data_IF_777324311852
#
_entry.id   IF_777324311852
#
_cell.length_a   1.000
_cell.length_b   1.000
_cell.length_c   1.000
_cell.angle_alpha   90.00
_cell.angle_beta   90.00
_cell.angle_gamma   90.00
#
_symmetry.space_group_name_H-M   'P 1'
#
loop_
_entity.id
_entity.type
_entity.pdbx_description
1 polymer ?
#
# COMPACT_ATOMS: atom_id res chain seq x y z
N UNK A 1 -10.68 2.83 7.36
CA UNK A 1 -9.53 2.08 7.70
C UNK A 1 -9.46 0.91 6.52
N UNK A 2 -10.02 0.94 5.38
CA UNK A 2 -8.90 -0.14 4.77
C UNK A 2 -7.58 0.81 4.49
N UNK A 3 -7.21 2.18 3.74
CA UNK A 3 -6.01 2.83 3.61
C UNK A 3 -5.00 2.69 4.84
N UNK A 4 -5.96 2.59 6.01
CA UNK A 4 -4.75 1.94 7.12
C UNK A 4 -3.83 0.87 6.97
N UNK A 5 -5.24 -0.42 6.76
CA UNK A 5 -4.38 -1.88 6.90
C UNK A 5 -3.68 -2.05 5.46
N UNK A 6 -4.05 -1.34 4.38
CA UNK A 6 -3.05 -1.14 2.74
C UNK A 6 -1.43 -0.53 3.05
N UNK A 7 -1.88 0.28 4.32
CA UNK A 7 -0.62 0.92 4.28
C UNK A 7 0.37 0.27 5.16
N UNK A 8 -0.11 -0.20 6.51
CA UNK A 8 0.23 -1.28 7.65
C UNK A 8 0.59 -2.50 6.40
N UNK A 9 0.26 -2.97 5.51
CA UNK A 9 0.31 -4.57 5.49
C UNK A 9 1.42 -3.86 4.18
N UNK A 10 1.24 -3.23 3.51
CA UNK A 10 2.42 -3.01 2.17
C UNK A 10 3.97 -2.47 2.90
N UNK A 11 3.95 -1.30 3.95
CA UNK A 11 4.91 -1.06 4.87
C UNK A 11 5.64 -2.28 5.37
N UNK A 12 5.14 -3.73 6.30
CA UNK A 12 5.38 -4.33 6.65
C UNK A 12 6.60 -5.36 6.11
N UNK A 13 6.26 -5.27 4.82
CA UNK A 13 6.89 -5.76 3.78
C UNK A 13 8.24 -5.12 3.17
N UNK A 14 8.32 -3.46 3.56
CA UNK A 14 9.31 -2.81 3.66
C UNK A 14 10.30 -2.72 4.50
N UNK A 15 9.77 -3.08 5.42
CA UNK A 15 10.33 -2.75 7.18
C UNK A 15 11.85 -3.95 7.01
N UNK A 16 11.21 -4.74 6.83
CA UNK A 16 13.04 -5.97 6.83
C UNK A 16 13.32 -6.36 5.69
N UNK A 17 14.18 -6.43 5.50
CA UNK A 17 14.74 -7.28 4.44
C UNK A 17 14.38 -8.41 4.41
N UNK A 18 14.24 -9.14 5.04
CA UNK A 18 13.99 -10.74 4.90
C UNK A 18 12.30 -11.26 4.66
N UNK A 19 12.33 -10.58 3.38
CA UNK A 19 10.87 -10.82 3.24
C UNK A 19 11.05 -12.12 1.90
N UNK A 20 10.30 -13.13 2.48
CA UNK A 20 10.05 -14.27 1.59
C UNK A 20 8.62 -14.48 0.62
N UNK A 21 9.09 -15.38 -0.11
CA UNK A 21 7.59 -15.53 -1.37
C UNK A 21 6.31 -15.59 -0.72
N UNK A 22 6.63 -16.15 0.72
CA UNK A 22 4.81 -16.10 0.93
C UNK A 22 4.29 -15.14 2.10
N UNK A 23 5.26 -14.28 2.32
CA UNK A 23 5.17 -12.51 2.54
C UNK A 23 4.20 -11.68 1.84
N UNK A 24 4.53 -11.80 0.48
CA UNK A 24 3.84 -11.57 -0.85
C UNK A 24 2.28 -11.69 -0.35
N UNK A 25 1.52 -12.68 0.30
CA UNK A 25 0.25 -12.25 0.45
C UNK A 25 -0.26 -11.59 1.64
N UNK A 26 0.25 -10.52 2.17
CA UNK A 26 0.36 -9.47 2.77
C UNK A 26 -0.01 -8.37 1.43
N UNK A 27 0.72 -8.31 0.73
CA UNK A 27 0.69 -7.24 -0.79
C UNK A 27 -0.86 -7.97 -1.50
N UNK A 28 -1.16 -8.53 -1.83
CA UNK A 28 -2.53 -9.05 -2.34
C UNK A 28 -3.47 -8.60 -0.97
N UNK A 29 -3.27 -8.67 0.25
CA UNK A 29 -4.69 -8.11 1.03
C UNK A 29 -4.43 -6.11 0.88
N UNK A 30 -3.57 -5.89 0.69
CA UNK A 30 -3.00 -4.44 0.86
C UNK A 30 -3.80 -4.14 -0.71
N UNK A 31 -3.72 -4.78 -1.89
CA UNK A 31 -4.52 -4.32 -3.48
C UNK A 31 -5.67 -4.48 -2.55
N UNK A 32 -6.32 -5.45 -2.32
CA UNK A 32 -7.77 -5.68 -1.45
C UNK A 32 -8.52 -4.56 -1.14
N UNK A 33 -7.74 -3.79 -0.06
CA UNK A 33 -7.52 -2.95 0.71
C UNK A 33 -7.87 -1.79 -0.25
N UNK A 34 -6.68 -1.38 -0.66
CA UNK A 34 -6.76 -0.20 -1.94
C UNK A 34 -7.66 -0.09 -2.80
N UNK A 35 -8.22 -1.82 -3.75
CA UNK A 35 -9.18 -1.73 -4.32
C UNK A 35 -10.86 -1.52 -4.01
N UNK A 36 -11.20 -1.69 -2.56
CA UNK A 36 -11.77 -1.42 -1.58
C UNK A 36 -12.34 -0.03 -1.74
N UNK A 37 -10.94 0.63 -1.53
CA UNK A 37 -11.12 2.33 -1.24
C UNK A 37 -11.53 2.75 -2.79
N UNK A 38 -10.68 2.15 -3.73
CA UNK A 38 -11.10 2.80 -5.05
C UNK A 38 -12.48 2.84 -5.68
N UNK A 39 -12.84 1.46 -4.89
CA UNK A 39 -14.50 1.13 -5.23
C UNK A 39 -15.26 2.27 -4.40
N UNK A 40 -15.14 2.34 -3.59
CA UNK A 40 -15.73 3.52 -2.52
C UNK A 40 -15.50 5.35 -2.90
N UNK A 41 -14.52 5.90 -3.20
CA UNK A 41 -13.84 6.91 -3.84
C UNK A 41 -14.01 6.75 -5.08
N UNK A 42 -13.01 7.77 -5.44
CA UNK A 42 -12.51 7.86 -7.09
C UNK A 42 -11.21 7.02 -7.33
N UNK A 43 -10.94 6.79 -8.38
CA UNK A 43 -9.58 6.27 -9.05
C UNK A 43 -9.28 7.52 -10.41
N UNK A 44 -7.95 7.21 -9.94
CA UNK A 44 -6.92 7.86 -10.95
C UNK A 44 -6.49 7.04 -12.12
N UNK A 45 -6.53 7.49 -13.87
CA UNK A 45 -6.35 6.28 -14.48
C UNK A 45 -5.17 5.30 -14.36
N UNK A 46 -4.51 5.45 -14.16
CA UNK A 46 -2.99 4.80 -13.65
C UNK A 46 -3.29 3.85 -12.55
N UNK A 47 -4.04 4.36 -11.55
CA UNK A 47 -3.62 3.27 -10.23
C UNK A 47 -4.02 1.86 -10.46
N UNK A 48 -5.50 1.64 -11.54
CA UNK A 48 -5.30 -0.05 -11.89
C UNK A 48 -4.15 -0.43 -12.46
N UNK A 49 -3.59 0.25 -12.93
CA UNK A 49 -2.28 -0.31 -13.89
C UNK A 49 -1.30 -0.32 -12.32
N UNK A 50 -1.12 -0.05 -11.46
CA UNK A 50 0.05 -0.33 -10.27
C UNK A 50 -0.83 -1.36 -10.24
N UNK A 51 -1.48 -0.94 -9.52
CA UNK A 51 -2.31 -2.85 -8.45
C UNK A 51 -2.34 -3.99 -9.34
N UNK A 52 -2.79 -4.13 -10.94
CA UNK A 52 -2.26 -5.36 -11.56
C UNK A 52 -1.04 -5.82 -11.41
N UNK A 53 0.20 -4.58 -11.63
CA UNK A 53 1.56 -4.78 -11.57
C UNK A 53 1.81 -5.12 -10.00
N UNK A 54 1.11 -4.95 -9.27
CA UNK A 54 1.55 -5.35 -7.74
C UNK A 54 0.97 -6.86 -7.42
N UNK A 55 0.15 -7.24 -8.51
CA UNK A 55 -0.78 -8.13 -8.20
C UNK A 55 0.10 -9.43 -9.08
N UNK A 56 0.56 -9.09 -10.05
CA UNK A 56 1.41 -10.47 -10.86
C UNK A 56 2.59 -10.27 -10.58
N UNK A 57 3.57 -9.12 -10.32
CA UNK A 57 4.85 -9.32 -9.48
C UNK A 57 5.18 -10.51 -8.92
N UNK A 58 4.89 -10.65 -7.50
CA UNK A 58 5.38 -12.04 -7.42
C UNK A 58 5.27 -13.12 -7.84
N UNK A 59 4.17 -13.32 -9.12
CA UNK A 59 4.72 -14.77 -9.68
C UNK A 59 5.88 -15.18 -10.63
N UNK A 60 7.02 -13.88 -10.63
CA UNK A 60 7.96 -13.63 -11.73
C UNK A 60 9.06 -12.75 -11.15
N UNK A 61 8.72 -12.33 -9.79
CA UNK A 61 9.34 -11.14 -8.92
C UNK A 61 10.76 -11.75 -8.57
N UNK A 62 11.32 -13.13 -8.29
CA UNK A 62 12.22 -14.04 -7.73
C UNK A 62 12.96 -13.93 -8.85
N UNK A 63 12.50 -14.65 -9.74
CA UNK A 63 13.73 -15.13 -10.98
C UNK A 63 13.63 -14.12 -12.29
N UNK A 64 13.17 -12.85 -11.97
CA UNK A 64 13.54 -11.27 -12.16
C UNK A 64 14.31 -10.98 -11.98
N UNK A 65 14.47 -10.79 -10.35
CA UNK A 65 15.49 -10.41 -9.70
C UNK A 65 16.78 -11.49 -9.48
N UNK A 66 16.60 -12.28 -9.78
CA UNK A 66 17.77 -13.49 -9.88
C UNK A 66 18.21 -13.29 -10.96
N UNK A 67 18.18 -13.40 -12.49
CA UNK A 67 18.50 -13.03 -13.81
C UNK A 67 18.92 -11.46 -13.98
N UNK A 68 17.94 -10.44 -13.36
CA UNK A 68 18.55 -9.16 -14.37
C UNK A 68 18.77 -7.76 -12.49
N UNK A 69 19.15 -8.49 -11.81
CA UNK A 69 19.67 -7.31 -10.03
C UNK A 69 18.21 -6.44 -9.94
N UNK A 70 16.92 -6.61 -11.37
CA UNK A 70 16.17 -5.71 -10.63
C UNK A 70 14.90 -6.38 -9.63
N UNK A 71 14.76 -5.45 -8.22
CA UNK A 71 13.61 -6.04 -7.63
C UNK A 71 12.48 -5.72 -7.42
N UNK A 72 11.95 -6.58 -9.07
CA UNK A 72 10.20 -5.95 -9.01
C UNK A 72 9.56 -6.44 -8.05
N UNK A 73 9.64 -6.98 -6.83
CA UNK A 73 8.81 -7.20 -5.77
C UNK A 73 8.80 -5.82 -5.09
N UNK A 74 10.18 -5.57 -4.90
CA UNK A 74 10.18 -3.96 -3.92
C UNK A 74 9.86 -3.39 -4.33
N UNK A 75 9.71 -3.09 -5.72
CA UNK A 75 9.05 -1.75 -6.83
C UNK A 75 7.36 -2.04 -6.38
N UNK A 76 6.75 -3.22 -6.45
CA UNK A 76 5.64 -3.19 -5.75
C UNK A 76 5.24 -3.06 -4.46
N UNK A 77 5.88 -3.53 -3.75
CA UNK A 77 5.39 -3.26 -2.25
C UNK A 77 5.53 -1.80 -2.24
N UNK A 78 6.51 -0.57 -2.72
CA UNK A 78 6.47 0.89 -2.55
C UNK A 78 5.56 1.39 -3.31
N UNK A 79 5.30 0.87 -4.67
CA UNK A 79 4.16 1.34 -5.25
C UNK A 79 2.59 1.33 -4.61
N UNK A 80 2.79 0.15 -3.81
CA UNK A 80 1.36 0.08 -3.19
C UNK A 80 1.47 1.11 -1.65
N UNK A 81 2.47 1.41 -1.38
CA UNK A 81 2.61 1.86 -0.10
C UNK A 81 2.27 3.49 -0.39
N UNK A 82 3.05 3.39 -1.62
CA UNK A 82 2.84 5.20 -2.20
C UNK A 82 1.48 5.76 -2.53
N UNK A 83 0.66 4.72 -3.42
CA UNK A 83 -0.78 4.99 -3.80
C UNK A 83 -1.31 4.80 -2.58
N UNK A 84 -1.11 3.99 -1.48
CA UNK A 84 -1.71 4.24 -0.13
C UNK A 84 -1.79 5.34 0.71
N UNK A 85 -0.79 5.88 0.88
CA UNK A 85 -0.12 7.42 1.64
C UNK A 85 -0.37 8.63 0.30
N UNK A 86 -0.45 8.40 -0.78
CA UNK A 86 -1.22 9.40 -1.40
C UNK A 86 -2.61 9.79 -1.37
N UNK A 87 -2.97 9.00 -1.43
CA UNK A 87 -4.76 8.58 -1.08
C UNK A 87 -5.27 9.48 -0.11
N UNK A 88 -5.01 8.55 1.25
CA UNK A 88 -4.46 8.92 2.80
C UNK A 88 -4.32 10.66 2.92
N UNK A 89 -3.78 11.06 1.90
CA UNK A 89 -3.06 12.23 2.08
C UNK A 89 -4.91 12.99 1.50
N UNK A 90 -5.47 12.58 0.24
CA UNK A 90 -6.04 13.34 -0.54
C UNK A 90 -7.62 13.18 0.11
N UNK A 91 -7.88 11.81 0.91
CA UNK A 91 -9.55 11.69 1.32
C UNK A 91 -9.28 11.90 3.05
N UNK A 92 -8.41 11.57 3.33
CA UNK A 92 -8.39 11.21 5.16
C UNK A 92 -7.42 12.63 5.53
N UNK A 93 -7.05 13.34 4.89
CA UNK A 93 -6.29 15.06 5.29
C UNK A 93 -6.02 14.73 6.27
N UNK A 94 -4.82 13.85 6.90
CA UNK A 94 -4.09 14.14 8.38
C UNK A 94 -4.86 14.37 9.62
N UNK A 95 -6.39 13.79 9.88
CA UNK A 95 -7.13 14.52 10.81
C UNK A 95 -6.73 13.78 12.21
N UNK A 96 -5.67 14.53 12.25
CA UNK A 96 -5.00 14.16 13.97
C UNK A 96 -6.05 13.73 15.19
N UNK A 97 -6.48 12.98 15.58
CA UNK A 97 -7.67 13.07 16.53
C UNK A 97 -7.09 13.57 17.56
N UNK A 98 -5.70 13.72 17.90
CA UNK A 98 -5.75 14.75 18.88
C UNK A 98 -5.80 16.49 19.02
N UNK A 99 -5.92 16.72 17.78
CA UNK A 99 -6.18 18.19 17.61
C UNK A 99 -8.09 18.39 17.89
N UNK A 100 -8.42 17.08 17.64
CA UNK A 100 -10.44 17.66 17.86
C UNK A 100 -10.27 17.60 19.78
N UNK A 101 -9.47 16.68 19.95
CA UNK A 101 -9.17 16.38 21.97
C UNK A 101 -8.87 17.86 22.57
N UNK A 102 -7.86 18.49 22.02
CA UNK A 102 -7.60 19.54 22.42
C UNK A 102 -8.70 20.49 22.83
N UNK A 103 -9.41 20.91 21.70
CA UNK A 103 -10.48 21.58 21.79
C UNK A 103 -11.54 21.51 22.57
N UNK A 104 -12.12 19.74 23.07
CA UNK A 104 -12.91 19.78 24.04
C UNK A 104 -12.27 19.76 25.66
N UNK A 105 -10.85 19.52 26.19
CA UNK A 105 -10.41 20.56 27.03
C UNK A 105 -10.51 21.81 27.14
N UNK A 106 -10.84 22.66 27.03
CA UNK A 106 -10.72 24.27 26.64
C UNK A 106 -12.25 24.65 27.28
N UNK A 107 -13.68 24.14 27.56
CA UNK A 107 -14.78 24.56 28.05
C UNK A 107 -14.27 24.04 29.10
#
# INVERSE_FOLDING_TARGET
>A
MALRGAAALSAALLCTPYVLDYDHVLLGVAIAFVTADILERSTLRWEPTWLAYAWLAPLFGRTVSDLTLIPVNLIAAIAILAITARRAAQFDALTLPWAARLTAYRQ
#
